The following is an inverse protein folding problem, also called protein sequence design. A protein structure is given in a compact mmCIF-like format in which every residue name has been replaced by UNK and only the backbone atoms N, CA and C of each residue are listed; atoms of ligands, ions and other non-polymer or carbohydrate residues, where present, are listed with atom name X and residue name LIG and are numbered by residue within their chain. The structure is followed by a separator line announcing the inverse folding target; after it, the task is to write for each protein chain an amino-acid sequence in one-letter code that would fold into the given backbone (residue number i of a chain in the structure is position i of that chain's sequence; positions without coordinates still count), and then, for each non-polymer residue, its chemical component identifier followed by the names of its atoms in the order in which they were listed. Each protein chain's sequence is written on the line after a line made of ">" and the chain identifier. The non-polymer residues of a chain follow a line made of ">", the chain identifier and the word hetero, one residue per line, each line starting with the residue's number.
data_IF_678671608201
#
_entry.id   IF_678671608201
#
_cell.length_a   1.000
_cell.length_b   1.000
_cell.length_c   1.000
_cell.angle_alpha   90.00
_cell.angle_beta   90.00
_cell.angle_gamma   90.00
#
_symmetry.space_group_name_H-M   'P 1'
#
loop_
_entity.id
_entity.type
_entity.pdbx_description
1 polymer ?
#
# COMPACT_ATOMS: atom_id res chain seq x y z
N UNK A 1 6.13 13.10 -3.80
CA UNK A 1 6.02 12.65 -2.50
C UNK A 1 5.02 11.66 -2.31
N UNK A 2 4.40 10.23 -2.11
CA UNK A 2 4.09 9.53 -2.30
C UNK A 2 3.47 9.59 -0.18
N UNK A 3 1.76 9.39 -0.23
CA UNK A 3 1.56 10.05 1.37
C UNK A 3 1.65 8.40 1.81
N UNK A 4 2.23 8.68 3.16
CA UNK A 4 2.00 7.46 3.95
C UNK A 4 1.61 7.45 5.13
N UNK A 5 1.07 6.18 5.81
CA UNK A 5 0.36 6.26 7.28
C UNK A 5 0.84 7.25 7.86
N UNK A 6 2.28 6.93 8.11
CA UNK A 6 2.55 7.93 9.03
C UNK A 6 4.33 8.22 8.68
N UNK A 7 4.58 9.50 9.09
CA UNK A 7 5.98 10.32 8.82
C UNK A 7 6.73 10.61 9.36
N UNK A 8 7.78 11.25 9.09
CA UNK A 8 8.71 12.08 10.04
C UNK A 8 8.35 13.40 10.02
N UNK A 9 8.08 13.83 11.39
CA UNK A 9 8.02 15.30 11.70
C UNK A 9 9.21 16.15 10.59
N UNK A 10 8.77 17.47 10.40
CA UNK A 10 9.57 18.30 9.34
C UNK A 10 11.07 18.12 9.87
N UNK A 11 11.02 17.94 11.09
CA UNK A 11 12.65 18.05 11.62
C UNK A 11 13.58 16.91 11.96
N UNK A 12 12.56 15.91 11.70
CA UNK A 12 13.24 14.35 11.88
C UNK A 12 13.19 14.05 13.20
N UNK A 13 13.10 14.79 14.65
CA UNK A 13 13.33 14.34 15.05
C UNK A 13 11.89 13.20 15.92
N UNK A 14 10.94 13.04 15.16
CA UNK A 14 9.76 11.88 15.53
C UNK A 14 8.98 11.36 14.32
N UNK A 15 8.12 10.32 14.91
CA UNK A 15 7.57 9.95 14.08
C UNK A 15 5.80 10.83 14.32
N UNK A 16 4.93 11.45 12.99
CA UNK A 16 3.93 11.66 13.74
C UNK A 16 2.76 11.13 12.61
N UNK A 17 1.25 11.08 12.75
CA UNK A 17 0.36 10.74 12.20
C UNK A 17 0.49 11.73 10.65
N UNK A 18 0.33 10.98 9.52
CA UNK A 18 0.15 11.15 8.84
C UNK A 18 -1.28 11.20 7.69
N UNK A 19 -1.51 10.14 7.07
CA UNK A 19 -3.40 9.51 6.40
C UNK A 19 -3.94 8.77 7.99
N UNK A 20 -3.23 8.17 8.80
CA UNK A 20 -3.02 7.64 10.14
C UNK A 20 -4.02 8.57 10.89
N UNK A 21 -4.59 8.90 11.55
CA UNK A 21 -4.97 9.77 12.74
C UNK A 21 -4.01 9.10 13.98
N UNK A 22 -3.86 8.51 14.06
CA UNK A 22 -2.59 7.71 15.21
C UNK A 22 -2.29 6.13 15.25
N UNK A 23 -1.91 6.01 16.23
CA UNK A 23 -1.22 4.45 16.70
C UNK A 23 -1.41 4.14 17.84
N UNK A 24 -1.50 2.64 18.55
CA UNK A 24 -1.47 2.33 19.69
C UNK A 24 -0.29 1.38 19.53
N UNK A 25 0.45 0.21 20.40
CA UNK A 25 0.79 -0.71 20.82
C UNK A 25 0.59 -1.23 21.99
N UNK A 26 0.74 -2.75 22.31
CA UNK A 26 0.81 -3.19 23.48
C UNK A 26 1.88 -2.97 23.90
N UNK A 27 2.22 -3.64 25.33
CA UNK A 27 3.19 -2.92 26.16
C UNK A 27 4.80 -4.08 25.72
N UNK A 28 4.49 -5.09 24.90
CA UNK A 28 5.87 -5.69 24.38
C UNK A 28 5.95 -5.63 22.67
N UNK A 29 4.96 -4.61 22.28
CA UNK A 29 5.19 -4.19 20.81
C UNK A 29 5.12 -5.05 19.84
N UNK A 30 4.13 -6.57 19.99
CA UNK A 30 3.79 -7.29 19.34
C UNK A 30 3.04 -7.25 18.67
N UNK A 31 1.59 -6.08 19.46
CA UNK A 31 0.65 -5.55 18.40
C UNK A 31 0.64 -4.33 18.55
N UNK A 32 0.18 -4.17 16.99
CA UNK A 32 0.20 -2.76 16.26
C UNK A 32 -1.15 -1.94 16.03
N UNK A 33 -2.06 -1.70 16.36
CA UNK A 33 -3.38 -0.56 16.06
C UNK A 33 -3.10 0.60 15.61
N UNK A 34 -3.38 0.49 13.87
CA UNK A 34 -3.84 1.84 13.01
C UNK A 34 -4.63 2.40 12.93
N UNK A 35 -5.06 3.55 13.58
CA UNK A 35 -6.08 3.91 13.87
C UNK A 35 -6.09 5.03 12.20
N UNK A 36 -7.22 4.64 11.58
CA UNK A 36 -7.49 5.92 9.69
C UNK A 36 -8.60 6.73 10.11
N UNK A 37 -8.48 7.76 8.90
CA UNK A 37 -9.24 8.90 9.53
C UNK A 37 -10.42 8.79 8.71
N UNK A 38 -11.62 8.93 9.29
CA UNK A 38 -13.19 9.34 8.87
C UNK A 38 -12.95 9.82 8.06
N UNK A 39 -13.37 9.82 6.42
CA UNK A 39 -13.77 11.00 5.99
C UNK A 39 -12.32 10.69 4.65
N UNK A 40 -11.29 10.33 4.99
CA UNK A 40 -10.48 10.14 3.98
C UNK A 40 -11.02 9.47 2.71
N UNK A 41 -10.43 10.11 1.58
CA UNK A 41 -10.81 9.73 0.75
C UNK A 41 -9.61 9.44 -0.54
N UNK A 42 -9.55 8.79 -1.55
CA UNK A 42 -9.07 8.79 -2.93
C UNK A 42 -9.23 9.99 -3.81
N UNK A 43 -8.55 10.42 -4.84
CA UNK A 43 -8.71 11.74 -5.62
C UNK A 43 -9.83 11.36 -6.53
N UNK A 44 -10.51 10.23 -6.42
CA UNK A 44 -11.81 10.01 -7.16
C UNK A 44 -13.18 10.28 -6.10
N UNK A 45 -12.47 10.41 -5.15
CA UNK A 45 -13.66 10.61 -4.12
C UNK A 45 -14.38 9.28 -3.55
N UNK A 46 -13.15 8.10 -3.53
CA UNK A 46 -13.96 6.66 -3.17
C UNK A 46 -13.17 6.77 -1.46
N UNK A 47 -13.86 6.65 -0.55
CA UNK A 47 -13.75 6.34 1.02
C UNK A 47 -12.45 5.62 0.84
N UNK A 48 -11.41 5.82 1.86
CA UNK A 48 -10.44 4.81 1.82
C UNK A 48 -10.39 4.78 3.13
N UNK A 49 -10.54 3.02 3.31
CA UNK A 49 -10.81 2.42 4.45
C UNK A 49 -9.71 1.06 4.52
N UNK A 50 -9.99 0.09 5.64
CA UNK A 50 -9.09 -0.70 6.27
C UNK A 50 -9.29 -1.75 5.34
N UNK A 51 -10.28 -1.97 4.37
CA UNK A 51 -10.15 -2.80 2.82
C UNK A 51 -9.28 -2.43 2.32
N UNK A 52 -8.85 -1.25 1.98
CA UNK A 52 -7.52 -0.73 0.58
C UNK A 52 -6.39 -1.57 1.51
N UNK A 53 -6.41 -1.67 2.86
CA UNK A 53 -4.75 -2.33 3.38
C UNK A 53 -5.21 -3.77 3.38
N UNK A 54 -6.28 -4.29 3.61
CA UNK A 54 -6.42 -5.11 4.07
C UNK A 54 -6.40 -5.89 1.85
N UNK A 55 -6.77 -5.41 0.87
CA UNK A 55 -6.51 -5.84 -0.14
C UNK A 55 -4.94 -5.72 -0.68
N UNK A 56 -3.87 -5.19 -0.03
CA UNK A 56 -2.71 -4.57 -0.26
C UNK A 56 -2.08 -5.84 0.67
N UNK A 57 -2.61 -6.84 2.02
CA UNK A 57 -2.07 -7.59 2.62
C UNK A 57 -2.35 -8.57 1.91
N UNK A 58 -3.94 -8.90 1.60
CA UNK A 58 -3.91 -10.68 1.28
C UNK A 58 -3.84 -10.49 0.01
N UNK A 59 -3.94 -9.63 -1.23
CA UNK A 59 -3.47 -9.68 -2.76
C UNK A 59 -2.66 -9.39 -3.57
N UNK A 60 -1.33 -8.50 -2.24
CA UNK A 60 -0.34 -8.22 -2.79
C UNK A 60 0.99 -8.74 -2.46
N UNK A 61 0.66 -8.99 -0.78
CA UNK A 61 1.94 -8.93 -0.27
C UNK A 61 2.10 -10.45 0.16
N UNK A 62 0.58 -11.52 0.19
CA UNK A 62 0.79 -12.59 0.48
C UNK A 62 1.06 -13.71 -0.99
N UNK A 63 0.17 -12.81 -1.60
CA UNK A 63 0.73 -13.71 -3.57
C UNK A 63 1.60 -13.41 -3.65
N UNK A 64 2.31 -14.84 -4.00
CA UNK A 64 3.26 -15.57 -4.27
C UNK A 64 3.91 -14.90 -5.80
N UNK A 65 2.97 -14.86 -6.96
CA UNK A 65 3.78 -14.52 -8.31
C UNK A 65 3.92 -12.67 -8.30
N UNK A 66 3.38 -11.82 -7.28
CA UNK A 66 3.55 -10.64 -7.57
C UNK A 66 4.81 -10.36 -6.20
N UNK A 67 4.81 -10.91 -4.73
CA UNK A 67 5.88 -10.66 -3.39
C UNK A 67 6.40 -12.42 -3.55
N UNK A 68 7.09 -12.88 -4.14
CA UNK A 68 7.51 -14.27 -3.72
C UNK A 68 8.63 -14.45 -2.59
N UNK A 69 9.19 -13.56 -1.98
CA UNK A 69 9.84 -13.28 -0.89
C UNK A 69 9.13 -12.65 0.13
N UNK A 70 7.58 -11.93 -0.04
CA UNK A 70 7.09 -10.80 0.54
C UNK A 70 7.78 -9.67 0.92
N UNK A 71 7.61 -8.81 2.08
CA UNK A 71 7.78 -7.59 2.42
C UNK A 71 9.16 -8.02 3.74
N UNK A 72 10.10 -7.53 3.78
CA UNK A 72 11.24 -7.67 4.98
C UNK A 72 10.81 -7.39 6.30
N UNK A 73 9.97 -6.15 6.06
CA UNK A 73 9.88 -5.60 7.54
C UNK A 73 8.42 -6.06 7.97
N UNK A 74 8.26 -7.24 7.42
CA UNK A 74 6.84 -7.70 7.93
C UNK A 74 6.97 -9.62 8.52
N UNK A 75 8.06 -9.65 8.23
CA UNK A 75 8.83 -11.05 8.86
C UNK A 75 9.12 -10.91 10.48
N UNK A 76 8.74 -12.61 10.54
CA UNK A 76 8.81 -12.99 12.10
C UNK A 76 10.27 -13.46 12.31
N UNK A 77 10.89 -13.17 13.20
CA UNK A 77 11.99 -14.21 13.15
C UNK A 77 12.30 -15.56 12.50
N UNK A 78 11.25 -16.69 12.74
CA UNK A 78 10.97 -18.11 12.14
C UNK A 78 10.91 -17.91 10.01
N UNK A 79 10.75 -15.99 9.84
CA UNK A 79 10.41 -16.32 8.47
C UNK A 79 8.58 -16.21 8.20
N UNK A 80 8.15 -16.48 8.80
CA UNK A 80 6.86 -16.19 8.83
C UNK A 80 5.98 -14.61 8.46
N UNK A 81 4.92 -14.67 7.98
CA UNK A 81 4.74 -12.91 8.17
C UNK A 81 3.97 -12.71 9.11
N UNK A 82 3.88 -11.59 9.51
CA UNK A 82 3.15 -10.93 10.58
C UNK A 82 1.92 -10.94 10.11
N UNK A 83 0.81 -11.39 10.78
CA UNK A 83 -0.73 -11.06 10.72
C UNK A 83 -1.12 -9.77 10.74
N UNK A 84 -2.24 -9.29 9.87
CA UNK A 84 -2.61 -8.37 9.72
C UNK A 84 -4.36 -8.32 9.89
N UNK A 85 -5.22 -7.73 10.23
CA UNK A 85 -6.56 -7.74 10.78
C UNK A 85 -7.57 -6.58 10.59
N UNK A 86 -8.41 -6.70 9.91
CA UNK A 86 -9.42 -5.57 10.09
C UNK A 86 -10.03 -5.98 11.49
N UNK A 87 -10.35 -4.64 12.31
CA UNK A 87 -10.97 -4.46 13.11
C UNK A 87 -12.35 -4.10 12.89
N UNK A 88 -12.03 -3.02 12.24
CA UNK A 88 -13.14 -1.65 11.78
C UNK A 88 -13.02 -1.12 10.48
N UNK A 89 -14.21 -0.29 9.92
CA UNK A 89 -13.20 0.01 8.74
C UNK A 89 -12.31 0.94 8.92
N UNK A 90 -12.17 1.57 10.35
CA UNK A 90 -10.89 2.53 10.57
C UNK A 90 -10.09 1.99 11.52
N UNK A 91 -9.96 0.69 11.72
CA UNK A 91 -9.08 0.17 12.69
C UNK A 91 -8.30 -1.06 11.70
N UNK A 92 -6.93 -0.78 12.12
CA UNK A 92 -6.37 -1.96 11.50
C UNK A 92 -5.45 -2.46 12.92
N UNK A 93 -5.01 -4.25 12.94
CA UNK A 93 -4.68 -4.43 13.56
C UNK A 93 -3.10 -5.16 13.00
N UNK A 94 -1.86 -4.80 13.17
CA UNK A 94 -0.79 -5.91 13.07
C UNK A 94 -0.33 -6.75 14.02
N UNK A 95 -0.33 -8.28 13.99
CA UNK A 95 0.55 -8.55 14.61
C UNK A 95 1.37 -9.54 14.32
N UNK A 96 2.43 -9.75 15.50
CA UNK A 96 4.23 -10.04 15.07
C UNK A 96 4.10 -11.27 16.32
N UNK A 97 4.93 -12.75 16.19
CA UNK A 97 5.73 -13.24 17.07
C UNK A 97 6.56 -13.10 17.95
N UNK A 98 7.28 -11.91 17.63
CA UNK A 98 8.29 -11.03 18.57
C UNK A 98 7.66 -9.53 18.58
N UNK A 99 8.82 -8.83 19.96
CA UNK A 99 8.88 -7.63 19.69
C UNK A 99 8.97 -6.47 18.16
N UNK A 100 8.32 -6.24 17.74
CA UNK A 100 8.68 -5.29 16.59
C UNK A 100 8.65 -3.82 16.78
N UNK A 101 9.79 -2.86 17.81
CA UNK A 101 9.36 -1.83 18.30
C UNK A 101 10.09 -0.71 16.80
N UNK A 102 10.67 -1.94 15.83
CA UNK A 102 11.32 -0.67 14.33
C UNK A 102 9.73 -0.50 13.47
N UNK A 103 8.58 -1.27 13.94
CA UNK A 103 6.88 -0.83 13.47
C UNK A 103 6.81 0.48 12.21
N UNK A 104 6.68 1.33 13.45
CA UNK A 104 6.75 2.75 13.08
C UNK A 104 7.82 3.24 12.46
N UNK A 105 8.93 2.56 12.44
CA UNK A 105 9.96 3.40 11.20
C UNK A 105 10.00 2.71 10.34
N UNK A 106 9.67 1.80 9.89
CA UNK A 106 9.37 0.73 8.81
C UNK A 106 8.28 1.49 7.93
N UNK A 107 6.92 1.64 8.84
CA UNK A 107 6.44 2.65 8.07
C UNK A 107 6.07 4.03 8.13
N UNK A 108 7.02 4.70 8.08
CA UNK A 108 7.70 6.07 7.91
C UNK A 108 8.28 6.09 7.13
N UNK A 109 9.21 5.17 6.53
CA UNK A 109 9.63 4.67 5.35
C UNK A 109 9.33 4.10 4.29
N UNK A 110 8.08 3.34 4.31
CA UNK A 110 7.27 2.88 2.71
C UNK A 110 6.49 4.31 2.45
N UNK A 111 7.06 5.62 1.89
CA UNK A 111 6.68 6.52 1.51
C UNK A 111 7.02 6.38 -0.01
N UNK A 112 7.30 5.43 -0.74
CA UNK A 112 6.94 5.12 -1.76
C UNK A 112 8.43 5.63 -2.70
N UNK A 113 9.83 5.77 -1.81
CA UNK A 113 10.29 6.59 -2.58
C UNK A 113 11.07 5.37 -3.64
N UNK A 114 11.38 4.08 -3.47
CA UNK A 114 11.82 2.97 -3.92
C UNK A 114 11.00 2.31 -5.28
N UNK A 115 9.95 3.06 -5.78
CA UNK A 115 9.34 2.92 -6.79
C UNK A 115 8.73 1.70 -6.67
N UNK A 116 8.87 0.47 -5.51
CA UNK A 116 8.22 -0.82 -5.70
C UNK A 116 6.92 -1.17 -4.76
N UNK A 117 6.12 -2.07 -5.63
CA UNK A 117 5.04 -2.50 -4.57
C UNK A 117 5.88 -2.86 -3.58
N UNK A 118 6.57 -3.39 -2.98
CA UNK A 118 6.93 -3.93 -1.69
C UNK A 118 6.64 -2.99 -0.55
N UNK A 119 6.78 -1.66 -0.98
CA UNK A 119 6.75 -0.34 -0.03
C UNK A 119 5.61 0.27 -0.06
N UNK A 120 4.10 -0.17 -1.02
CA UNK A 120 3.11 0.21 -0.58
C UNK A 120 2.36 -0.96 0.87
N UNK A 121 1.57 0.06 1.65
CA UNK A 121 0.76 -0.34 2.59
C UNK A 121 -0.11 -0.61 2.22
N UNK A 122 -0.96 0.45 1.28
CA UNK A 122 -2.13 0.67 1.11
C UNK A 122 -2.57 1.33 -0.29
N UNK A 123 -3.66 0.28 -0.68
CA UNK A 123 -3.27 0.94 -2.54
C UNK A 123 -4.96 0.80 -2.39
N UNK A 124 -5.50 2.11 -3.82
CA UNK A 124 -7.06 1.87 -4.26
C UNK A 124 -7.35 0.28 -4.63
N UNK A 125 -8.16 -0.62 -3.67
CA UNK A 125 -9.16 -1.64 -3.73
C UNK A 125 -10.02 -1.45 -5.40
N UNK A 126 -10.52 -0.85 -4.93
CA UNK A 126 -11.28 -0.60 -5.75
C UNK A 126 -11.14 -0.34 -7.09
N UNK A 127 -9.75 0.01 -7.42
CA UNK A 127 -9.32 0.62 -8.73
C UNK A 127 -8.97 -0.61 -9.21
N UNK A 128 -7.72 -1.56 -8.10
CA UNK A 128 -7.32 -2.61 -8.46
C UNK A 128 -7.35 -3.71 -8.73
N UNK A 129 -8.85 -3.89 -8.09
CA UNK A 129 -9.27 -5.52 -8.26
C UNK A 129 -9.23 -5.96 -9.86
N UNK A 130 -9.94 -4.72 -10.83
CA UNK A 130 -9.88 -4.72 -12.29
C UNK A 130 -8.89 -5.56 -12.84
N UNK A 131 -7.57 -5.56 -12.31
CA UNK A 131 -6.37 -6.32 -12.62
C UNK A 131 -5.76 -7.42 -12.06
N UNK A 132 -6.94 -7.89 -10.77
CA UNK A 132 -5.87 -9.24 -9.92
C UNK A 132 -6.86 -10.86 -10.43
N UNK A 133 -6.57 -11.60 -10.48
CA UNK A 133 -7.06 -12.77 -11.06
C UNK A 133 -8.35 -12.98 -10.12
N UNK A 134 -8.18 -12.74 -9.11
CA UNK A 134 -9.04 -13.27 -7.56
C UNK A 134 -10.28 -12.74 -7.80
N UNK A 135 -10.30 -11.14 -8.98
CA UNK A 135 -11.40 -10.32 -8.47
C UNK A 135 -12.01 -10.12 -10.21
N UNK A 136 -11.46 -10.21 -11.17
CA UNK A 136 -11.75 -10.42 -12.34
C UNK A 136 -11.65 -11.25 -13.20
N UNK A 137 -12.71 -12.04 -13.76
CA UNK A 137 -12.58 -13.00 -15.07
C UNK A 137 -11.28 -13.08 -16.05
N UNK A 138 -10.80 -14.69 -16.00
CA UNK A 138 -9.08 -14.17 -17.29
C UNK A 138 -9.28 -14.03 -18.01
N UNK A 139 -10.47 -14.03 -18.92
CA UNK A 139 -10.83 -13.16 -20.23
C UNK A 139 -10.60 -11.86 -20.58
N UNK A 140 -11.40 -11.37 -19.42
CA UNK A 140 -11.27 -9.91 -19.22
C UNK A 140 -9.76 -9.17 -18.73
N UNK A 141 -9.31 -10.21 -18.03
CA UNK A 141 -7.63 -10.19 -17.38
C UNK A 141 -6.69 -10.03 -18.58
N UNK A 142 -6.53 -11.49 -18.87
CA UNK A 142 -5.55 -11.58 -20.42
C UNK A 142 -6.08 -10.34 -21.79
N UNK A 143 -7.13 -9.94 -21.54
CA UNK A 143 -7.73 -8.75 -22.86
C UNK A 143 -7.14 -7.79 -22.43
N UNK A 144 -7.02 -7.06 -20.73
CA UNK A 144 -6.06 -5.79 -20.45
C UNK A 144 -4.70 -6.04 -20.99
N UNK A 145 -4.00 -6.87 -20.30
CA UNK A 145 -2.69 -7.81 -20.33
C UNK A 145 -2.57 -7.56 -22.21
N UNK A 146 -3.25 -7.83 -23.00
CA UNK A 146 -3.08 -7.33 -24.36
C UNK A 146 -2.99 -6.19 -25.01
N UNK A 147 -4.16 -5.70 -24.32
CA UNK A 147 -4.16 -4.30 -24.78
C UNK A 147 -3.17 -3.62 -24.45
N UNK A 148 -2.42 -3.10 -23.21
CA UNK A 148 -1.38 -2.68 -22.48
C UNK A 148 -0.18 -3.31 -22.94
N UNK A 149 -0.22 -4.31 -23.52
CA UNK A 149 1.27 -4.65 -24.29
C UNK A 149 2.23 -5.67 -23.11
N UNK A 150 1.46 -6.04 -22.33
CA UNK A 150 2.77 -6.73 -21.67
C UNK A 150 2.68 -8.11 -21.43
N UNK A 151 2.99 -8.98 -21.17
CA UNK A 151 2.88 -10.55 -21.40
C UNK A 151 2.72 -11.25 -20.12
N UNK A 152 2.33 -10.55 -19.20
CA UNK A 152 1.66 -11.16 -17.69
C UNK A 152 0.72 -9.98 -17.31
N UNK A 153 0.10 -10.72 -16.54
CA UNK A 153 -1.34 -9.69 -15.47
C UNK A 153 -0.38 -9.29 -14.40
N UNK A 154 0.66 -9.60 -13.69
CA UNK A 154 1.78 -8.98 -12.96
C UNK A 154 2.49 -7.97 -13.00
N UNK A 155 2.67 -7.92 -14.69
CA UNK A 155 3.57 -6.81 -15.05
C UNK A 155 2.69 -6.08 -14.60
N UNK A 156 1.50 -5.92 -15.99
CA UNK A 156 0.49 -5.37 -15.94
C UNK A 156 -0.13 -4.49 -14.62
N UNK A 157 -0.25 -5.80 -13.30
CA UNK A 157 -0.44 -5.11 -11.98
C UNK A 157 0.74 -4.38 -11.78
N UNK A 158 1.80 -4.54 -11.51
CA UNK A 158 3.32 -4.06 -10.60
C UNK A 158 2.61 -2.26 -11.45
N UNK A 159 2.35 -1.82 -12.64
CA UNK A 159 2.36 -0.54 -13.38
C UNK A 159 1.20 -0.11 -12.75
N UNK A 160 0.00 -0.63 -13.04
CA UNK A 160 -1.24 -0.51 -12.34
C UNK A 160 -1.12 0.20 -10.78
N UNK A 161 -0.77 -0.41 -9.94
CA UNK A 161 -0.35 -0.31 -8.79
C UNK A 161 0.32 1.22 -7.88
N UNK A 162 1.39 1.10 -8.74
CA UNK A 162 2.41 2.05 -9.05
C UNK A 162 2.08 3.43 -8.80
N UNK A 163 2.11 4.66 -8.17
CA UNK A 163 1.38 6.01 -8.97
C UNK A 163 2.12 6.56 -9.84
N UNK A 164 3.45 6.86 -9.73
CA UNK A 164 3.95 7.00 -10.67
C UNK A 164 4.45 6.13 -12.26
N UNK A 165 3.24 5.15 -12.68
CA UNK A 165 3.49 4.40 -13.96
C UNK A 165 2.02 4.67 -14.35
N UNK A 166 1.26 4.68 -13.72
CA UNK A 166 -0.53 4.88 -13.62
C UNK A 166 -0.64 6.18 -13.86
N UNK A 167 -0.94 6.61 -14.98
CA UNK A 167 -2.06 8.08 -15.05
C UNK A 167 -3.26 7.57 -14.11
N UNK A 168 -3.71 6.90 -14.79
CA UNK A 168 -5.39 6.55 -14.49
C UNK A 168 -6.08 6.15 -12.56
N UNK A 169 -4.95 5.72 -12.01
CA UNK A 169 -4.44 5.36 -11.02
C UNK A 169 -5.23 6.20 -9.57
N UNK A 170 -5.89 6.07 -9.23
CA UNK A 170 -6.57 7.03 -7.75
C UNK A 170 -5.27 7.01 -6.77
N UNK A 171 -5.02 8.35 -6.44
CA UNK A 171 -3.98 8.57 -5.28
C UNK A 171 -4.37 9.33 -4.34
N UNK A 172 -3.57 9.18 -3.41
CA UNK A 172 -4.49 10.19 -1.54
C UNK A 172 -3.13 11.35 -1.61
N UNK A 173 -2.16 11.62 -2.57
CA UNK A 173 -1.12 12.91 -2.26
C UNK A 173 -1.95 13.97 -3.02
N UNK A 174 -1.67 15.20 -2.31
CA UNK A 174 -2.31 16.49 -2.67
C UNK A 174 -2.31 17.09 -3.88
N UNK A 175 -1.15 16.43 -4.84
CA UNK A 175 -1.10 16.59 -6.37
C UNK A 175 -1.03 15.15 -6.76
N UNK A 176 -2.23 15.48 -7.73
CA UNK A 176 -2.03 14.13 -8.69
C UNK A 176 -1.56 14.41 -9.86
N UNK A 177 -0.67 13.64 -10.56
CA UNK A 177 -0.24 14.15 -11.98
C UNK A 177 -1.80 14.00 -12.96
N UNK A 178 -1.96 15.56 -13.76
CA UNK A 178 -2.86 15.38 -14.62
C UNK A 178 -3.37 14.40 -15.69
N UNK A 179 -2.05 13.86 -16.22
CA UNK A 179 -1.81 12.66 -16.94
C UNK A 179 -1.22 13.75 -18.15
N UNK A 180 -1.02 14.71 -18.40
CA UNK A 180 -0.10 15.59 -19.08
C UNK A 180 1.40 15.56 -18.42
N UNK A 181 1.92 14.61 -19.85
CA UNK A 181 3.45 14.21 -19.81
C UNK A 181 4.27 15.09 -19.56
N UNK A 182 5.31 15.07 -18.75
CA UNK A 182 6.29 16.10 -17.82
C UNK A 182 6.99 15.86 -19.46
N UNK A 183 6.99 16.37 -20.04
CA UNK A 183 7.62 16.04 -21.30
C UNK A 183 9.06 17.60 -20.85
N UNK A 184 10.10 17.05 -20.95
CA UNK A 184 11.31 18.30 -20.84
C UNK A 184 11.12 19.21 -19.80
N UNK A 185 11.14 19.17 -18.58
CA UNK A 185 11.53 19.73 -17.55
C UNK A 185 12.88 19.19 -16.98
N UNK A 186 13.98 19.09 -17.67
CA UNK A 186 15.26 19.24 -16.63
C UNK A 186 15.72 20.65 -16.24
N UNK A 187 15.74 20.47 -14.51
CA UNK A 187 16.49 21.44 -14.16
C UNK A 187 17.86 20.78 -13.88
#
# INVERSE_FOLDING_TARGET
>A
VYDALVRYAPDGSQIVPHIAAGWESNENFTEWIIRLRPGAKWSDGTPFTADDIMFWYDNILMNQELMPGGAGWMKNGDGSMASVQKLSDYLVKWTYKQPNTAFLLNMANLDGADKSISNLVFVPAHYLKQFHPDHTSKASLDAKVKEAGFDTWTQLFAVEALPHLSGNRPGMAAWVPDGTTVSDQVF
#
